data_IF_459568517239
#
_entry.id   IF_459568517239
#
_cell.length_a   1.000
_cell.length_b   1.000
_cell.length_c   1.000
_cell.angle_alpha   90.00
_cell.angle_beta   90.00
_cell.angle_gamma   90.00
#
_symmetry.space_group_name_H-M   'P 1'
#
loop_
_entity.id
_entity.type
_entity.pdbx_description
1 polymer ?
#
# COMPACT_ATOMS: atom_id res chain seq x y z
N UNK A 1 12.94 -7.24 25.02
CA UNK A 1 11.66 -7.24 24.58
C UNK A 1 11.62 -5.56 23.71
N UNK A 2 12.29 -5.36 22.30
CA UNK A 2 12.04 -4.06 22.02
C UNK A 2 10.43 -3.79 21.84
N UNK A 3 10.57 -2.66 21.90
CA UNK A 3 9.38 -1.62 22.66
C UNK A 3 9.21 -0.77 21.19
N UNK A 4 7.98 -0.78 20.79
CA UNK A 4 7.43 0.13 19.48
C UNK A 4 7.81 1.28 18.83
N UNK A 5 9.20 1.93 20.36
CA UNK A 5 9.75 3.06 20.52
C UNK A 5 11.29 3.34 19.92
N UNK A 6 11.65 1.74 20.13
CA UNK A 6 13.01 1.75 20.11
C UNK A 6 12.96 1.09 18.46
N UNK A 7 12.57 1.06 17.66
CA UNK A 7 12.45 0.97 15.63
C UNK A 7 13.99 2.01 15.10
N UNK A 8 14.46 0.94 14.39
CA UNK A 8 15.41 1.74 13.50
C UNK A 8 14.70 2.96 12.87
N UNK A 9 15.27 4.48 12.64
CA UNK A 9 14.61 4.90 11.54
C UNK A 9 14.75 4.73 10.35
N UNK A 10 13.42 4.86 9.39
CA UNK A 10 13.59 5.02 8.17
C UNK A 10 14.95 5.90 7.69
N UNK A 11 15.41 5.74 6.55
CA UNK A 11 16.35 6.33 5.76
C UNK A 11 15.99 8.05 5.93
N UNK A 12 16.64 8.62 5.54
CA UNK A 12 16.14 10.39 5.52
C UNK A 12 17.19 10.59 3.95
N UNK A 13 16.71 11.47 3.06
CA UNK A 13 17.14 11.92 1.85
C UNK A 13 16.53 13.12 1.37
N UNK A 14 17.34 14.21 1.01
CA UNK A 14 16.94 15.10 0.30
C UNK A 14 15.91 15.13 -0.34
N UNK A 15 15.00 15.82 -0.52
CA UNK A 15 13.44 15.95 -1.61
C UNK A 15 13.99 15.60 -2.77
N UNK A 16 13.55 14.76 -3.59
CA UNK A 16 13.85 14.98 -5.05
C UNK A 16 13.00 15.96 -6.07
N UNK A 17 13.92 16.55 -7.03
CA UNK A 17 13.76 17.93 -7.93
C UNK A 17 12.97 17.37 -9.03
N UNK A 18 13.54 16.85 -9.26
CA UNK A 18 13.07 15.74 -11.10
C UNK A 18 12.81 14.11 -10.75
N UNK A 19 12.11 13.53 -11.65
CA UNK A 19 11.52 12.33 -12.03
C UNK A 19 13.30 11.26 -11.77
N UNK A 20 14.63 12.02 -12.30
CA UNK A 20 15.12 11.31 -12.57
C UNK A 20 16.12 10.96 -10.55
N UNK A 21 15.88 12.04 -9.67
CA UNK A 21 16.17 12.31 -8.62
C UNK A 21 15.38 10.92 -7.76
N UNK A 22 14.33 10.86 -8.15
CA UNK A 22 13.36 9.77 -7.43
C UNK A 22 13.60 8.71 -8.16
N UNK A 23 14.49 8.43 -9.26
CA UNK A 23 14.62 7.37 -9.52
C UNK A 23 15.66 6.65 -8.76
N UNK A 24 16.89 8.02 -8.73
CA UNK A 24 17.95 7.34 -8.02
C UNK A 24 17.50 6.73 -6.50
N UNK A 25 16.24 7.35 -6.08
CA UNK A 25 15.73 6.95 -4.68
C UNK A 25 15.40 5.09 -4.82
N UNK A 26 14.53 4.86 -5.57
CA UNK A 26 14.19 3.72 -6.03
C UNK A 26 15.04 2.96 -6.24
N UNK A 27 16.06 3.26 -6.98
CA UNK A 27 17.18 1.90 -7.44
C UNK A 27 17.29 1.40 -5.83
N UNK A 28 17.59 2.11 -4.93
CA UNK A 28 18.21 1.61 -3.73
C UNK A 28 16.91 0.90 -3.04
N UNK A 29 15.86 0.34 -3.55
CA UNK A 29 14.86 -0.59 -3.09
C UNK A 29 14.39 -0.67 -1.66
N UNK A 30 15.02 0.40 -0.57
CA UNK A 30 14.18 0.31 0.51
C UNK A 30 13.26 1.50 0.68
N UNK A 31 13.15 1.72 1.70
CA UNK A 31 11.93 2.72 2.40
C UNK A 31 12.80 4.21 2.76
N UNK A 32 12.82 5.07 1.80
CA UNK A 32 12.91 6.88 2.64
C UNK A 32 12.09 7.81 2.43
N UNK A 33 12.19 8.21 3.46
CA UNK A 33 11.57 9.88 3.97
C UNK A 33 12.53 10.89 3.03
N UNK A 34 11.40 11.85 2.61
CA UNK A 34 11.87 13.00 1.61
C UNK A 34 11.21 14.08 2.35
N UNK A 35 12.00 14.75 3.46
CA UNK A 35 11.93 15.84 4.21
C UNK A 35 11.17 16.79 3.41
N UNK A 36 10.23 17.43 3.40
CA UNK A 36 9.28 18.59 3.27
C UNK A 36 8.98 18.73 1.29
N UNK A 37 9.10 17.34 0.56
CA UNK A 37 9.03 17.23 -0.43
C UNK A 37 7.61 17.95 -1.36
N UNK A 38 6.25 18.04 -0.50
CA UNK A 38 5.39 18.79 -0.87
C UNK A 38 5.27 20.14 0.48
N UNK A 39 5.83 20.69 0.74
CA UNK A 39 6.04 21.66 1.78
C UNK A 39 5.13 22.63 0.61
N UNK A 40 5.22 23.33 0.03
CA UNK A 40 5.20 24.45 -0.82
C UNK A 40 3.38 24.06 -1.63
N UNK A 41 2.79 23.06 -1.38
CA UNK A 41 1.55 22.97 -1.39
C UNK A 41 0.45 24.00 -1.03
N UNK A 42 -0.29 24.36 -1.58
CA UNK A 42 -1.38 25.42 -0.83
C UNK A 42 -2.03 24.23 -0.28
N UNK A 43 -2.72 23.45 -0.57
CA UNK A 43 -3.07 22.19 0.74
C UNK A 43 -2.47 22.04 1.89
N UNK A 44 -1.41 21.85 1.80
CA UNK A 44 0.01 22.09 3.34
C UNK A 44 0.11 23.09 3.76
N UNK A 45 -0.10 23.97 3.14
CA UNK A 45 -0.17 25.56 3.90
C UNK A 45 -1.79 25.75 4.51
N UNK A 46 -2.75 25.07 4.00
CA UNK A 46 -4.07 25.29 4.95
C UNK A 46 -4.01 24.28 5.84
N UNK A 47 -3.84 23.35 6.02
CA UNK A 47 -3.64 22.18 6.80
C UNK A 47 -2.79 23.12 8.14
N UNK A 48 -1.72 23.70 7.93
CA UNK A 48 -0.98 24.56 8.81
C UNK A 48 -1.85 25.45 9.17
N UNK A 49 -2.75 25.65 8.76
CA UNK A 49 -4.07 26.69 9.54
C UNK A 49 -5.02 26.40 10.10
N UNK A 50 -4.99 25.34 10.08
CA UNK A 50 -5.80 24.20 11.21
C UNK A 50 -6.99 23.25 10.16
N UNK A 51 -7.72 22.27 10.96
CA UNK A 51 -8.24 21.00 10.48
C UNK A 51 -9.46 22.12 9.29
N UNK A 52 -10.52 23.16 10.22
CA UNK A 52 -11.45 23.47 9.45
C UNK A 52 -10.85 24.14 8.12
N UNK A 53 -9.91 24.83 8.14
CA UNK A 53 -9.04 25.50 6.75
C UNK A 53 -8.74 24.50 5.86
N UNK A 54 -8.24 23.07 6.08
CA UNK A 54 -7.48 22.23 5.07
C UNK A 54 -9.34 21.35 4.53
N UNK A 55 -10.16 21.60 5.48
CA UNK A 55 -11.68 21.03 5.06
C UNK A 55 -11.99 21.76 4.52
N UNK A 56 -12.11 23.50 4.44
CA UNK A 56 -12.68 23.89 3.50
C UNK A 56 -12.00 24.27 1.83
N UNK A 57 -10.60 24.08 1.61
CA UNK A 57 -9.50 24.00 0.63
C UNK A 57 -10.00 22.71 -0.28
N UNK A 58 -10.59 21.83 0.53
CA UNK A 58 -11.19 20.36 -0.68
C UNK A 58 -11.98 20.98 -1.68
N UNK A 59 -12.93 21.13 -0.53
CA UNK A 59 -14.68 21.86 -1.25
C UNK A 59 -14.11 22.87 -2.34
N UNK A 60 -13.50 23.97 -1.94
CA UNK A 60 -13.35 25.00 -2.97
C UNK A 60 -13.23 24.67 -4.40
N UNK A 61 -12.53 23.66 -4.89
CA UNK A 61 -11.90 23.33 -6.06
C UNK A 61 -13.76 22.80 -7.23
N UNK A 62 -14.39 22.30 -6.10
CA UNK A 62 -15.67 21.61 -6.68
C UNK A 62 -15.22 20.11 -6.49
N UNK A 63 -16.28 19.49 -6.00
CA UNK A 63 -16.44 18.14 -5.52
C UNK A 63 -17.41 17.37 -6.64
N UNK A 64 -17.17 16.59 -7.11
CA UNK A 64 -17.66 16.15 -9.02
C UNK A 64 -18.30 14.98 -8.60
N UNK A 65 -18.31 13.97 -7.53
CA UNK A 65 -19.11 13.21 -7.42
C UNK A 65 -19.08 12.86 -5.43
N UNK A 66 -19.95 11.55 -5.00
CA UNK A 66 -19.62 11.03 -3.78
C UNK A 66 -18.22 10.57 -3.76
N UNK A 67 -18.14 10.20 -1.70
CA UNK A 67 -16.64 9.47 -1.53
C UNK A 67 -17.44 8.25 -0.98
N UNK A 68 -16.59 7.25 -0.94
CA UNK A 68 -16.79 6.14 -0.38
C UNK A 68 -15.72 6.03 1.16
N UNK A 69 -16.23 5.82 2.14
CA UNK A 69 -15.72 6.20 3.40
C UNK A 69 -15.60 4.55 3.93
N UNK A 70 -14.93 3.94 5.47
CA UNK A 70 -15.53 3.07 6.13
C UNK A 70 -15.23 3.83 7.55
N UNK A 71 -16.29 3.14 8.57
CA UNK A 71 -16.77 3.63 9.94
C UNK A 71 -16.49 2.08 10.65
N UNK A 72 -15.74 2.91 11.96
CA UNK A 72 -15.83 1.54 13.12
C UNK A 72 -15.97 2.43 14.38
N UNK A 73 -17.08 1.45 15.05
CA UNK A 73 -17.33 2.17 16.50
C UNK A 73 -15.94 2.29 17.57
N UNK A 74 -16.60 2.90 18.50
CA UNK A 74 -15.40 3.40 19.16
C UNK A 74 -14.33 2.54 20.19
N UNK A 75 -15.20 1.28 20.14
CA UNK A 75 -14.54 0.07 20.68
C UNK A 75 -13.55 -0.29 20.11
N UNK A 76 -13.51 0.01 18.25
CA UNK A 76 -12.44 -0.17 17.36
C UNK A 76 -11.10 0.38 17.94
N UNK A 77 -11.46 1.46 18.84
CA UNK A 77 -9.86 2.04 19.11
C UNK A 77 -9.14 2.51 17.58
N UNK A 78 -9.34 2.94 16.67
CA UNK A 78 -8.92 3.32 15.63
C UNK A 78 -8.99 2.16 14.70
N UNK A 79 -8.49 1.07 14.96
CA UNK A 79 -7.95 -0.01 14.24
C UNK A 79 -9.20 -0.77 12.97
N UNK A 80 -9.13 -0.43 11.85
CA UNK A 80 -9.71 -1.27 11.08
C UNK A 80 -8.88 -2.75 10.30
N UNK A 81 -9.81 -3.73 10.70
CA UNK A 81 -9.53 -5.19 11.40
C UNK A 81 -10.80 -6.33 11.11
N UNK A 82 -10.34 -7.45 11.10
CA UNK A 82 -11.46 -8.61 11.74
C UNK A 82 -12.66 -8.49 12.39
N UNK A 83 -13.13 -9.09 11.96
CA UNK A 83 -13.85 -9.46 13.60
C UNK A 83 -13.51 -10.65 14.19
N UNK A 84 -13.60 -11.13 15.22
CA UNK A 84 -13.53 -11.36 16.45
C UNK A 84 -12.90 -13.19 15.77
N UNK A 85 -13.78 -13.40 15.06
CA UNK A 85 -14.03 -15.07 14.75
C UNK A 85 -13.26 -15.29 12.77
N UNK A 86 -13.25 -14.28 12.23
CA UNK A 86 -12.27 -13.43 10.89
C UNK A 86 -13.46 -14.25 9.87
N UNK A 87 -14.52 -14.52 9.90
CA UNK A 87 -15.66 -14.08 9.06
C UNK A 87 -15.79 -12.83 8.54
N UNK A 88 -15.39 -11.51 8.95
CA UNK A 88 -15.92 -10.71 8.04
C UNK A 88 -14.82 -9.41 8.46
N UNK A 89 -15.40 -7.82 8.70
CA UNK A 89 -14.46 -6.82 8.65
C UNK A 89 -15.18 -6.30 10.47
N UNK A 90 -14.39 -5.55 10.77
CA UNK A 90 -14.72 -4.99 12.13
C UNK A 90 -15.51 -3.43 11.99
N UNK A 91 -15.48 -2.99 10.63
CA UNK A 91 -16.63 -1.87 9.80
C UNK A 91 -17.14 -1.94 8.98
N UNK A 92 -17.84 -0.65 8.49
CA UNK A 92 -18.95 -0.86 7.57
C UNK A 92 -18.31 0.00 6.54
N UNK A 93 -18.80 -0.25 5.02
CA UNK A 93 -18.69 0.50 4.18
C UNK A 93 -19.68 1.39 4.13
N UNK A 94 -19.69 3.04 3.67
CA UNK A 94 -20.84 4.43 3.14
C UNK A 94 -20.49 4.44 2.25
N UNK A 95 -21.36 5.00 1.35
CA UNK A 95 -21.42 5.94 0.49
C UNK A 95 -21.82 7.35 0.87
N UNK A 96 -21.25 8.62 0.22
CA UNK A 96 -21.82 9.91 1.13
C UNK A 96 -21.23 10.84 0.42
N UNK A 97 -21.66 12.54 0.43
CA UNK A 97 -20.91 13.53 0.26
C UNK A 97 -19.78 13.90 0.93
N UNK A 98 -18.40 14.01 0.50
CA UNK A 98 -17.47 14.99 1.17
C UNK A 98 -18.13 15.65 2.05
N UNK A 99 -18.55 16.80 1.77
CA UNK A 99 -18.74 17.84 2.23
C UNK A 99 -19.29 16.94 4.26
N UNK A 100 -20.19 16.44 4.01
CA UNK A 100 -20.81 15.66 5.33
C UNK A 100 -19.57 14.90 5.72
N UNK A 101 -18.95 13.72 5.12
CA UNK A 101 -17.69 13.27 5.77
C UNK A 101 -17.06 14.35 6.76
N UNK A 102 -16.57 15.61 6.05
CA UNK A 102 -15.89 16.42 6.47
C UNK A 102 -16.04 17.21 7.60
N UNK A 103 -17.54 17.53 7.82
CA UNK A 103 -18.40 17.87 8.45
C UNK A 103 -18.16 16.91 10.09
N UNK A 104 -18.30 16.04 10.05
CA UNK A 104 -18.36 14.74 10.67
C UNK A 104 -16.87 14.21 11.20
N UNK A 105 -15.88 14.51 10.79
CA UNK A 105 -15.00 14.20 10.65
C UNK A 105 -14.35 15.26 12.13
N UNK A 106 -14.97 16.98 11.90
CA UNK A 106 -14.48 18.02 11.99
C UNK A 106 -15.08 17.95 13.66
N UNK A 107 -16.49 17.19 13.80
CA UNK A 107 -17.28 17.10 14.90
C UNK A 107 -16.42 16.28 15.57
N UNK A 108 -15.88 14.65 15.02
CA UNK A 108 -15.55 13.92 15.48
C UNK A 108 -13.68 14.66 16.44
N UNK A 109 -13.41 15.44 15.80
CA UNK A 109 -12.26 15.20 16.44
C UNK A 109 -11.93 16.30 17.86
N UNK A 110 -13.49 16.95 18.33
CA UNK A 110 -13.93 17.36 19.62
C UNK A 110 -13.82 16.12 20.31
N UNK A 111 -14.14 15.45 20.31
CA UNK A 111 -14.64 13.62 21.29
C UNK A 111 -13.34 13.01 21.26
N UNK A 112 -13.58 12.79 22.81
CA UNK A 112 -12.11 11.69 23.24
C UNK A 112 -12.08 10.58 22.71
N UNK A 113 -13.54 9.72 22.89
CA UNK A 113 -13.45 8.61 21.90
C UNK A 113 -13.91 8.34 21.06
N UNK A 114 -13.44 9.29 19.92
CA UNK A 114 -14.24 9.36 18.82
C UNK A 114 -14.73 7.74 17.81
N UNK A 115 -15.57 7.52 16.80
CA UNK A 115 -15.38 6.18 15.80
C UNK A 115 -14.58 6.47 15.08
N UNK A 116 -14.11 5.85 15.01
CA UNK A 116 -13.16 5.73 13.33
C UNK A 116 -13.84 5.78 12.13
N UNK A 117 -12.51 6.95 11.15
CA UNK A 117 -13.65 7.63 10.24
C UNK A 117 -12.64 7.81 8.81
N UNK A 118 -12.98 6.85 7.75
CA UNK A 118 -12.03 6.91 7.07
C UNK A 118 -12.08 6.74 5.10
N UNK A 119 -12.21 8.04 4.47
CA UNK A 119 -12.40 8.05 3.27
C UNK A 119 -10.86 7.51 2.52
N UNK A 120 -11.17 6.37 1.70
CA UNK A 120 -10.02 5.42 1.08
C UNK A 120 -9.76 5.13 -0.10
N UNK A 121 -8.47 5.83 -0.36
CA UNK A 121 -8.09 5.65 -2.11
C UNK A 121 -8.96 6.17 -3.24
N UNK A 122 -9.30 7.83 -2.69
CA UNK A 122 -10.08 8.08 -3.85
C UNK A 122 -9.50 8.70 -4.62
N UNK A 123 -9.26 8.34 -6.59
CA UNK A 123 -8.90 9.01 -7.42
C UNK A 123 -9.05 10.44 -7.30
N UNK A 124 -7.87 11.73 -7.02
CA UNK A 124 -8.25 13.16 -6.91
C UNK A 124 -8.89 13.54 -8.13
N UNK A 125 -8.06 13.26 -9.58
CA UNK A 125 -8.36 13.67 -10.36
C UNK A 125 -9.80 13.93 -11.01
N UNK A 126 -10.81 12.84 -10.47
CA UNK A 126 -11.91 12.56 -10.55
C UNK A 126 -12.86 12.80 -9.69
N UNK A 127 -12.33 13.69 -8.20
CA UNK A 127 -12.91 13.91 -7.17
C UNK A 127 -13.02 15.26 -7.07
N UNK A 128 -11.66 15.64 -6.95
CA UNK A 128 -11.72 17.23 -6.44
C UNK A 128 -10.32 17.92 -7.61
N UNK A 129 -10.84 18.27 -8.81
CA UNK A 129 -10.13 18.65 -10.07
C UNK A 129 -9.28 20.03 -9.53
N UNK A 130 -9.86 20.69 -8.80
CA UNK A 130 -9.15 21.58 -8.05
C UNK A 130 -7.62 21.69 -6.96
N UNK A 131 -8.06 20.62 -6.59
CA UNK A 131 -7.39 20.22 -6.03
C UNK A 131 -5.91 19.50 -6.83
N UNK A 132 -6.34 18.83 -7.38
CA UNK A 132 -5.42 17.92 -8.40
C UNK A 132 -4.74 19.08 -9.21
N UNK A 133 -5.24 20.40 -9.74
CA UNK A 133 -4.71 21.14 -10.36
C UNK A 133 -3.17 21.65 -9.52
N UNK A 134 -3.87 22.11 -8.24
CA UNK A 134 -3.18 23.43 -7.46
C UNK A 134 -1.98 22.49 -6.73
N UNK A 135 -1.95 21.17 -7.00
CA UNK A 135 -1.34 20.63 -5.42
C UNK A 135 -0.28 18.85 -6.43
N UNK A 136 0.19 19.60 -7.58
CA UNK A 136 0.75 18.37 -8.40
C UNK A 136 2.64 18.28 -7.54
N UNK A 137 2.45 16.81 -7.83
CA UNK A 137 4.02 16.06 -7.82
C UNK A 137 5.09 16.20 -9.12
N UNK A 138 5.66 17.35 -9.17
CA UNK A 138 6.37 17.41 -10.31
C UNK A 138 7.22 15.76 -10.52
N UNK A 139 7.54 15.39 -9.74
CA UNK A 139 8.79 14.20 -9.47
C UNK A 139 7.91 13.06 -10.19
N UNK A 140 6.71 13.08 -9.76
CA UNK A 140 5.72 11.64 -10.56
C UNK A 140 4.96 12.55 -11.97
N UNK A 141 4.84 12.99 -12.69
CA UNK A 141 3.50 14.36 -13.22
C UNK A 141 2.86 13.40 -14.08
N UNK A 142 2.49 11.85 -14.34
CA UNK A 142 1.59 10.69 -15.14
C UNK A 142 1.33 9.72 -14.44
N UNK A 143 1.47 10.22 -13.03
CA UNK A 143 1.15 9.35 -11.85
C UNK A 143 -0.55 9.50 -11.32
N UNK A 144 -1.22 9.15 -11.47
CA UNK A 144 -2.73 9.64 -11.24
C UNK A 144 -2.47 9.36 -9.60
N UNK A 145 -2.87 10.61 -8.80
CA UNK A 145 -3.04 10.82 -7.21
C UNK A 145 -4.09 10.18 -6.83
N UNK A 146 -4.21 9.50 -5.50
CA UNK A 146 -5.08 9.22 -4.53
C UNK A 146 -4.96 9.90 -3.31
N UNK A 147 -6.43 10.04 -2.44
CA UNK A 147 -6.29 10.73 -1.49
C UNK A 147 -7.05 9.82 -0.45
N UNK A 148 -6.40 9.77 0.83
CA UNK A 148 -6.76 9.61 2.08
C UNK A 148 -7.33 10.45 3.05
N UNK A 149 -8.54 10.55 3.91
CA UNK A 149 -8.80 11.51 4.72
C UNK A 149 -9.68 10.49 5.54
N UNK A 150 -9.17 10.49 7.12
CA UNK A 150 -9.42 10.28 8.33
C UNK A 150 -9.38 10.42 9.60
N UNK A 151 -9.26 10.22 10.64
CA UNK A 151 -8.73 10.55 12.06
C UNK A 151 -7.82 9.63 12.71
N UNK A 152 -7.94 9.43 13.95
CA UNK A 152 -6.98 8.55 14.46
C UNK A 152 -7.37 7.46 13.78
N UNK A 153 -6.72 6.85 13.00
CA UNK A 153 -6.65 5.20 12.48
C UNK A 153 -5.41 4.55 12.81
N UNK A 154 -5.66 3.16 12.56
CA UNK A 154 -4.55 2.28 12.81
C UNK A 154 -5.05 1.43 11.22
N UNK A 155 -4.00 1.19 10.65
CA UNK A 155 -4.07 -0.35 9.73
C UNK A 155 -2.68 -0.93 9.63
N UNK A 156 -3.26 -2.36 10.19
CA UNK A 156 -2.24 -3.15 10.25
C UNK A 156 -1.21 -3.31 8.84
N UNK A 157 0.16 -3.86 9.23
CA UNK A 157 0.66 -3.74 8.43
C UNK A 157 0.22 -4.77 6.96
N UNK A 158 0.59 -3.90 6.42
CA UNK A 158 0.01 -4.82 4.49
C UNK A 158 1.16 -4.51 3.12
N UNK A 159 0.94 -5.42 2.22
CA UNK A 159 2.13 -5.10 1.25
C UNK A 159 1.17 -4.30 -0.47
N UNK A 160 1.69 -3.71 -1.17
CA UNK A 160 1.08 -3.40 -2.28
C UNK A 160 2.05 -4.20 -3.19
N UNK A 161 1.45 -4.68 -4.54
CA UNK A 161 2.14 -5.00 -5.58
C UNK A 161 2.24 -3.91 -6.69
N UNK A 162 2.53 -3.21 -6.27
CA UNK A 162 2.79 -1.46 -6.34
C UNK A 162 3.86 -0.70 -5.77
N UNK A 163 5.05 0.37 -6.75
CA UNK A 163 5.13 1.63 -5.77
C UNK A 163 4.93 2.42 -4.89
N UNK A 164 5.14 3.40 -4.21
CA UNK A 164 4.25 3.89 -3.70
C UNK A 164 5.06 5.23 -3.04
N UNK A 165 4.54 6.88 -3.59
CA UNK A 165 4.95 7.47 -3.01
C UNK A 165 3.86 8.46 -2.26
N UNK A 166 4.17 8.33 -1.02
CA UNK A 166 2.69 8.99 0.19
C UNK A 166 3.52 9.97 0.97
N UNK A 167 2.49 10.89 0.55
CA UNK A 167 3.09 12.95 0.95
C UNK A 167 1.78 12.70 1.74
N UNK A 168 2.19 13.30 3.37
CA UNK A 168 1.32 13.96 4.16
C UNK A 168 0.71 15.53 4.19
N UNK A 169 -0.35 15.41 3.67
CA UNK A 169 -0.57 16.90 3.90
C UNK A 169 -1.28 17.69 4.89
N UNK A 170 -1.58 16.69 5.88
CA UNK A 170 -2.33 17.33 6.86
C UNK A 170 -2.36 16.36 7.78
N UNK A 171 -2.28 17.05 9.27
CA UNK A 171 -2.00 15.82 10.76
C UNK A 171 -0.81 15.08 10.02
N UNK A 172 0.07 14.04 11.47
CA UNK A 172 0.80 13.34 11.45
C UNK A 172 0.32 12.36 10.89
N UNK A 173 1.49 11.27 9.97
CA UNK A 173 1.28 9.78 9.69
C UNK A 173 2.61 9.08 10.29
N UNK A 174 2.27 8.32 10.56
CA UNK A 174 3.27 7.08 11.29
C UNK A 174 3.24 5.68 10.69
N UNK A 175 4.53 5.85 9.54
CA UNK A 175 4.84 4.68 9.15
C UNK A 175 5.77 3.72 9.91
N UNK A 176 5.35 2.27 10.14
CA UNK A 176 6.10 1.34 10.34
C UNK A 176 6.32 -0.11 9.35
N UNK A 177 7.23 0.05 8.71
CA UNK A 177 8.12 -0.77 7.49
C UNK A 177 8.87 -2.33 7.53
N UNK A 178 8.44 -3.45 6.85
CA UNK A 178 9.01 -4.50 7.06
C UNK A 178 9.95 -4.83 6.15
N UNK A 179 10.62 -5.39 5.32
CA UNK A 179 11.35 -6.25 3.99
C UNK A 179 10.41 -7.38 3.57
N UNK A 180 10.13 -7.35 2.43
CA UNK A 180 9.45 -8.40 2.22
C UNK A 180 9.91 -9.95 2.24
N UNK A 181 10.39 -10.24 2.94
CA UNK A 181 11.25 -11.35 3.19
C UNK A 181 10.86 -11.27 5.01
N UNK A 182 10.13 -10.54 5.56
CA UNK A 182 9.65 -10.89 7.17
C UNK A 182 8.55 -11.50 6.70
N UNK A 183 7.88 -11.67 5.47
CA UNK A 183 6.93 -11.65 5.39
C UNK A 183 6.16 -12.97 6.53
N UNK A 184 7.20 -14.07 6.28
CA UNK A 184 6.32 -15.25 7.41
C UNK A 184 6.86 -15.00 8.61
N UNK A 185 7.12 -13.53 8.83
CA UNK A 185 7.31 -13.79 10.42
C UNK A 185 6.37 -12.39 11.02
N UNK A 186 5.42 -11.50 9.71
CA UNK A 186 3.91 -10.80 9.79
C UNK A 186 2.50 -11.77 10.07
N UNK A 187 2.83 -13.03 10.60
CA UNK A 187 1.80 -14.07 10.49
C UNK A 187 0.02 -13.29 9.20
N UNK A 188 0.51 -13.24 8.07
CA UNK A 188 -0.24 -12.67 7.15
C UNK A 188 -1.65 -13.43 7.34
N UNK A 189 -3.41 -12.56 7.19
CA UNK A 189 -4.25 -13.07 7.81
C UNK A 189 -4.95 -13.90 6.02
N UNK A 190 -5.96 -14.33 5.99
CA UNK A 190 -6.98 -14.99 5.31
C UNK A 190 -6.63 -14.26 3.44
N UNK A 191 -6.67 -15.11 2.81
CA UNK A 191 -6.89 -14.53 1.52
C UNK A 191 -7.98 -14.37 1.23
N UNK A 192 -9.14 -14.57 1.57
CA UNK A 192 -10.54 -14.50 0.93
C UNK A 192 -10.75 -13.34 1.58
N UNK A 193 -11.16 -13.00 2.58
CA UNK A 193 -11.54 -12.06 3.90
C UNK A 193 -10.17 -10.54 3.71
N UNK A 194 -10.19 -9.84 2.81
CA UNK A 194 -9.03 -8.79 3.08
C UNK A 194 -9.57 -7.69 3.53
N UNK A 195 -9.47 -6.59 4.10
CA UNK A 195 -9.93 -5.45 4.26
C UNK A 195 -9.84 -4.21 3.37
N UNK A 196 -8.78 -4.64 2.00
CA UNK A 196 -8.45 -3.72 0.96
C UNK A 196 -7.57 -4.36 0.28
N UNK A 197 -8.26 -5.82 -0.54
CA UNK A 197 -7.68 -6.52 -1.29
C UNK A 197 -6.64 -7.30 -1.06
N UNK A 198 -5.30 -6.93 -0.49
CA UNK A 198 -4.03 -7.85 0.53
C UNK A 198 -4.61 -8.45 1.86
N UNK A 199 -3.75 -9.30 2.23
CA UNK A 199 -3.91 -10.57 3.32
C UNK A 199 -3.27 -8.71 4.53
N UNK A 200 -3.34 -8.56 5.45
CA UNK A 200 -3.15 -7.82 6.74
C UNK A 200 -2.83 -8.58 6.91
N UNK A 201 -1.44 -8.05 8.28
CA UNK A 201 -0.56 -8.94 9.27
C UNK A 201 -2.08 -9.13 10.64
N UNK A 202 -1.87 -10.10 11.03
CA UNK A 202 -2.71 -10.76 12.31
C UNK A 202 -2.12 -9.75 13.56
N UNK A 203 -1.29 -9.30 13.34
CA UNK A 203 -0.26 -9.01 15.04
C UNK A 203 -1.00 -7.31 14.77
N UNK A 204 -1.17 -7.24 15.97
CA UNK A 204 -1.30 -5.41 16.78
C UNK A 204 -0.06 -5.23 16.94
N UNK A 205 0.18 -3.71 16.39
CA UNK A 205 1.72 -3.45 16.23
C UNK A 205 1.96 -2.62 17.54
N UNK A 206 0.99 -2.15 18.40
CA UNK A 206 0.95 -0.99 19.47
C UNK A 206 0.84 -2.43 20.59
N UNK A 207 0.07 -3.86 20.67
CA UNK A 207 0.71 -4.66 21.88
C UNK A 207 0.34 -5.91 20.95
N UNK A 208 1.27 -6.22 20.63
CA UNK A 208 1.59 -7.52 19.79
C UNK A 208 1.52 -8.63 21.11
N UNK A 209 0.97 -9.27 20.34
CA UNK A 209 0.50 -10.57 21.30
C UNK A 209 1.94 -11.78 20.73
N UNK A 210 3.26 -12.03 21.43
CA UNK A 210 4.00 -12.85 21.39
C UNK A 210 4.01 -13.73 21.38
N UNK A 211 3.08 -14.40 22.61
CA UNK A 211 2.88 -15.82 22.97
C UNK A 211 2.04 -16.84 21.45
N UNK A 212 1.35 -15.80 21.07
CA UNK A 212 0.69 -16.23 19.75
C UNK A 212 1.27 -16.26 18.38
N UNK A 213 2.29 -14.70 18.75
CA UNK A 213 2.69 -14.85 17.37
C UNK A 213 4.47 -14.42 17.25
N UNK A 214 5.65 -15.75 18.20
CA UNK A 214 6.23 -15.47 18.28
C UNK A 214 7.77 -15.04 17.48
N UNK A 215 7.32 -15.40 16.35
CA UNK A 215 8.01 -14.42 15.43
C UNK A 215 8.16 -13.42 14.79
N UNK A 216 6.96 -12.84 15.47
CA UNK A 216 6.65 -11.43 15.07
C UNK A 216 8.22 -9.96 15.84
N UNK A 217 8.56 -11.10 16.66
CA UNK A 217 9.86 -10.43 17.47
C UNK A 217 10.63 -10.35 16.66
N UNK A 218 10.97 -11.29 15.65
CA UNK A 218 11.95 -11.24 14.44
C UNK A 218 11.80 -10.14 13.51
N UNK A 219 10.28 -9.75 12.89
CA UNK A 219 10.02 -9.25 12.14
C UNK A 219 10.65 -7.23 13.31
N UNK A 220 10.25 -7.35 14.57
CA UNK A 220 10.70 -6.44 14.94
C UNK A 220 11.87 -5.98 14.95
N UNK A 221 12.62 -6.98 15.20
CA UNK A 221 14.17 -6.33 14.82
C UNK A 221 14.57 -5.53 13.49
N UNK A 222 13.79 -6.45 12.70
CA UNK A 222 14.16 -5.56 11.55
C UNK A 222 13.03 -4.73 10.83
N UNK A 223 12.67 -4.27 11.84
CA UNK A 223 11.45 -3.02 11.35
C UNK A 223 11.94 -1.57 11.02
N UNK A 224 12.05 -0.61 10.07
CA UNK A 224 12.08 0.53 10.12
C UNK A 224 10.45 1.80 10.88
N UNK A 225 11.17 2.75 10.82
CA UNK A 225 9.92 3.67 11.84
C UNK A 225 10.00 5.05 11.19
N UNK A 226 9.31 5.54 10.32
CA UNK A 226 9.26 7.12 10.44
C UNK A 226 7.95 7.39 10.73
N UNK A 227 8.08 8.85 11.41
CA UNK A 227 6.69 9.81 11.62
C UNK A 227 6.95 10.93 10.31
N UNK A 228 5.89 11.02 9.66
CA UNK A 228 5.67 12.11 8.80
C UNK A 228 5.10 13.35 9.03
N UNK A 229 5.66 14.61 9.22
CA UNK A 229 4.92 16.06 9.29
C UNK A 229 3.90 16.63 7.97
N UNK A 230 3.39 17.31 8.35
CA UNK A 230 2.97 18.30 6.88
C UNK A 230 3.39 18.51 6.09
N UNK A 231 4.01 18.40 4.97
CA UNK A 231 4.96 18.37 3.75
C UNK A 231 5.57 17.57 3.07
N UNK A 232 6.15 16.34 4.35
CA UNK A 232 6.88 15.17 4.21
C UNK A 232 6.31 14.34 3.14
N UNK A 233 7.34 13.34 2.86
CA UNK A 233 6.86 12.12 2.01
C UNK A 233 7.34 11.47 2.39
N UNK A 234 7.11 9.95 1.92
CA UNK A 234 7.55 8.62 1.99
C UNK A 234 7.59 8.00 0.71
N UNK A 235 8.55 7.11 0.39
CA UNK A 235 8.78 5.94 -0.86
C UNK A 235 8.67 4.64 -0.24
N UNK A 236 7.74 4.11 -0.48
CA UNK A 236 7.47 2.58 0.01
C UNK A 236 7.71 1.96 -1.49
N UNK A 237 8.69 1.02 -1.57
CA UNK A 237 8.89 0.23 -3.00
C UNK A 237 8.23 -0.95 -2.76
N UNK A 238 7.90 -1.66 -4.28
CA UNK A 238 7.38 -3.01 -4.46
C UNK A 238 7.27 -4.08 -2.89
N UNK A 239 6.30 -4.14 -3.05
CA UNK A 239 5.91 -5.56 -1.86
C UNK A 239 6.40 -5.22 -0.62
N UNK A 240 7.04 -3.74 -0.07
CA UNK A 240 7.44 -3.43 1.20
C UNK A 240 5.98 -3.48 1.83
N UNK A 241 6.21 -4.47 2.68
CA UNK A 241 5.34 -4.41 4.37
C UNK A 241 5.28 -3.17 4.92
N UNK A 242 4.00 -2.55 5.32
CA UNK A 242 3.88 -1.07 6.20
C UNK A 242 2.46 -1.70 7.14
N UNK A 243 2.75 -0.56 8.05
CA UNK A 243 1.63 -0.64 9.05
C UNK A 243 1.64 0.78 9.02
N UNK A 244 0.11 1.65 8.75
CA UNK A 244 0.03 3.09 8.87
C UNK A 244 -0.46 3.56 9.78
N UNK A 245 -0.07 4.35 10.48
CA UNK A 245 -1.13 5.29 11.84
C UNK A 245 -1.20 6.82 11.42
N UNK A 246 -2.47 7.37 11.49
CA UNK A 246 -2.94 8.85 11.89
C UNK A 246 -2.90 9.10 13.54
N UNK A 247 -2.03 10.04 13.36
CA UNK A 247 -1.80 10.37 15.25
C UNK A 247 -2.64 11.49 15.67
N UNK A 248 -3.08 12.64 14.66
CA UNK A 248 -4.03 13.68 14.76
C UNK A 248 -5.38 13.41 14.20
N UNK A 249 -6.31 14.42 14.74
CA UNK A 249 -7.87 14.31 14.64
C UNK A 249 -8.50 14.16 13.38
N UNK A 250 -7.48 15.30 12.31
CA UNK A 250 -7.27 15.23 11.07
C UNK A 250 -6.37 14.96 10.34
N UNK A 251 -6.35 14.19 9.95
CA UNK A 251 -5.16 13.34 8.77
C UNK A 251 -5.61 13.30 7.17
N UNK A 252 -4.69 13.90 6.82
CA UNK A 252 -5.00 13.63 4.86
C UNK A 252 -3.60 13.12 4.62
N UNK A 253 -3.80 12.21 3.53
CA UNK A 253 -2.46 11.38 2.92
C UNK A 253 -2.78 11.52 1.38
N UNK A 254 -1.76 11.96 0.48
CA UNK A 254 -1.71 11.47 -1.08
C UNK A 254 -0.79 11.07 -1.23
N UNK A 255 -0.79 9.67 -2.19
CA UNK A 255 -0.48 8.83 -2.63
C UNK A 255 -0.21 8.82 -3.82
N UNK A 256 0.61 7.97 -4.46
CA UNK A 256 0.89 7.77 -5.78
C UNK A 256 1.19 6.41 -5.84
N UNK A 257 0.50 5.66 -6.88
CA UNK A 257 0.77 3.99 -6.86
C UNK A 257 1.26 4.09 -8.47
N UNK A 258 2.19 3.53 -8.99
CA UNK A 258 2.63 3.06 -10.03
C UNK A 258 3.36 1.71 -10.11
N UNK A 259 3.52 1.05 -11.41
CA UNK A 259 4.75 0.14 -11.55
C UNK A 259 5.39 0.53 -12.79
N UNK A 260 6.78 0.87 -12.91
CA UNK A 260 7.41 0.74 -13.89
C UNK A 260 8.51 -0.32 -14.36
N UNK A 261 8.47 -0.57 -15.43
CA UNK A 261 8.90 -1.50 -16.14
C UNK A 261 8.25 -2.91 -16.37
N UNK A 262 7.30 -2.77 -16.34
CA UNK A 262 6.35 -4.27 -16.54
C UNK A 262 6.06 -3.65 -18.06
N UNK A 263 6.37 -5.13 -18.90
CA UNK A 263 6.01 -5.35 -20.31
C UNK A 263 4.25 -5.20 -20.20
N UNK A 264 3.83 -4.39 -21.42
CA UNK A 264 2.73 -4.34 -21.25
C UNK A 264 1.68 -5.34 -21.95
N UNK A 265 0.74 -5.79 -20.67
CA UNK A 265 -0.53 -6.72 -21.25
C UNK A 265 0.40 -8.30 -20.06
N UNK A 266 1.42 -8.03 -19.26
CA UNK A 266 1.34 -8.86 -18.17
C UNK A 266 0.11 -9.05 -17.18
N UNK A 267 0.52 -10.39 -16.85
CA UNK A 267 -0.27 -10.69 -15.80
C UNK A 267 0.03 -10.52 -14.63
N UNK A 268 -1.28 -10.33 -13.62
CA UNK A 268 -1.30 -10.01 -12.40
C UNK A 268 0.04 -11.24 -11.08
N UNK A 269 0.68 -10.63 -10.45
CA UNK A 269 1.80 -11.86 -9.66
C UNK A 269 0.77 -12.58 -8.70
N UNK A 270 -0.33 -11.70 -8.01
CA UNK A 270 -1.34 -12.32 -6.88
C UNK A 270 -1.85 -13.59 -7.44
N UNK A 271 -2.49 -13.46 -9.11
CA UNK A 271 -3.25 -14.67 -9.61
C UNK A 271 -2.36 -15.45 -10.01
N UNK A 272 -1.19 -15.53 -10.14
CA UNK A 272 -0.07 -16.95 -10.60
C UNK A 272 0.61 -17.67 -8.85
N UNK A 273 0.49 -16.91 -7.83
CA UNK A 273 0.49 -17.30 -6.41
C UNK A 273 -0.49 -18.08 -6.26
N UNK A 274 -1.87 -17.20 -6.08
CA UNK A 274 -3.41 -18.21 -6.65
C UNK A 274 -3.30 -19.46 -7.18
N UNK A 275 -2.45 -19.43 -8.15
CA UNK A 275 -3.17 -20.71 -9.09
C UNK A 275 -1.54 -22.05 -8.58
N UNK A 276 -0.25 -21.42 -7.92
CA UNK A 276 0.38 -22.04 -7.75
C UNK A 276 -0.11 -22.47 -6.51
N UNK A 277 -0.89 -21.96 -5.76
CA UNK A 277 -1.34 -22.67 -4.45
C UNK A 277 -2.66 -24.07 -4.70
N UNK A 278 -2.96 -23.44 -5.84
CA UNK A 278 -4.25 -24.37 -6.28
C UNK A 278 -3.65 -25.99 -6.41
N UNK A 279 -2.68 -25.43 -7.61
CA UNK A 279 -2.01 -27.13 -8.23
C UNK A 279 -0.57 -27.17 -7.37
N UNK A 280 0.24 -26.85 -6.60
CA UNK A 280 1.34 -27.36 -6.41
C UNK A 280 0.99 -27.47 -4.83
N UNK A 281 0.87 -26.72 -4.04
CA UNK A 281 0.90 -26.71 -2.73
C UNK A 281 0.79 -28.07 -2.03
N UNK A 282 -0.06 -28.77 -2.89
CA UNK A 282 -0.91 -30.17 -2.11
C UNK A 282 -0.09 -31.18 -2.50
N UNK A 283 0.93 -31.20 -3.37
CA UNK A 283 1.40 -32.09 -3.71
C UNK A 283 2.44 -32.93 -2.75
N UNK A 284 2.99 -34.23 -2.67
CA UNK A 284 4.01 -34.88 -1.93
C UNK A 284 5.23 -34.22 -2.45
N UNK A 285 5.91 -34.25 -1.14
CA UNK A 285 7.15 -33.19 -0.89
C UNK A 285 8.15 -33.36 -2.32
N UNK A 286 8.43 -34.84 -2.52
CA UNK A 286 9.67 -34.75 -3.58
C UNK A 286 8.70 -34.08 -4.80
N UNK A 287 7.27 -34.17 -5.34
CA UNK A 287 7.01 -33.15 -6.13
C UNK A 287 7.06 -31.95 -6.50
N UNK A 288 6.71 -31.14 -5.10
CA UNK A 288 6.71 -30.18 -4.86
C UNK A 288 8.18 -29.55 -5.02
N UNK A 289 9.36 -30.29 -4.74
CA UNK A 289 11.03 -29.82 -4.53
C UNK A 289 11.20 -30.18 -6.21
N UNK A 290 10.45 -30.84 -6.88
CA UNK A 290 10.63 -31.08 -8.49
C UNK A 290 10.18 -29.89 -9.05
N UNK A 291 8.94 -29.65 -8.90
CA UNK A 291 8.20 -28.08 -9.55
C UNK A 291 8.96 -26.66 -9.01
N UNK A 292 9.58 -27.20 -7.67
CA UNK A 292 10.40 -25.62 -7.58
C UNK A 292 11.45 -25.30 -8.04
N UNK A 293 12.27 -26.49 -9.06
CA UNK A 293 12.99 -26.40 -9.77
C UNK A 293 12.76 -26.11 -11.21
N UNK A 294 11.56 -26.26 -11.48
CA UNK A 294 10.26 -26.08 -13.06
C UNK A 294 10.43 -25.00 -12.44
N UNK A 295 9.76 -23.78 -11.47
CA UNK A 295 9.47 -22.68 -11.41
C UNK A 295 11.07 -21.46 -10.92
N UNK A 296 11.66 -22.20 -10.51
CA UNK A 296 13.58 -21.47 -10.68
C UNK A 296 14.13 -21.44 -12.33
N UNK A 297 14.26 -22.41 -12.78
CA UNK A 297 14.83 -22.88 -13.87
C UNK A 297 13.91 -21.63 -14.91
N UNK A 298 11.89 -22.00 -14.80
CA UNK A 298 11.74 -21.22 -16.08
C UNK A 298 10.98 -19.70 -16.18
N UNK A 299 10.88 -19.60 -14.71
CA UNK A 299 9.87 -18.29 -13.91
C UNK A 299 10.52 -17.37 -13.68
N UNK A 300 11.56 -17.47 -12.50
CA UNK A 300 12.36 -16.68 -11.88
C UNK A 300 13.85 -16.86 -12.74
N UNK A 301 14.48 -17.84 -13.56
CA UNK A 301 15.71 -17.57 -14.09
C UNK A 301 16.47 -16.57 -14.13
N UNK A 302 17.09 -17.05 -13.21
CA UNK A 302 18.11 -16.13 -12.35
C UNK A 302 19.55 -15.50 -13.28
N UNK A 303 19.65 -16.86 -14.40
CA UNK A 303 21.01 -16.40 -14.93
C UNK A 303 20.46 -16.23 -16.16
N UNK A 304 18.69 -15.82 -16.92
CA UNK A 304 18.11 -15.36 -17.86
C UNK A 304 18.28 -16.47 -19.02
N UNK A 305 18.46 -17.39 -18.69
CA UNK A 305 18.95 -18.92 -19.58
C UNK A 305 18.05 -19.95 -19.92
N UNK A 306 16.68 -19.54 -19.76
CA UNK A 306 15.85 -20.09 -19.72
C UNK A 306 14.68 -20.07 -21.44
N UNK A 307 15.57 -21.58 -21.97
CA UNK A 307 15.40 -21.67 -23.75
C UNK A 307 16.25 -21.45 -24.58
N UNK A 308 17.48 -20.99 -24.26
CA UNK A 308 18.22 -20.59 -24.29
C UNK A 308 19.12 -21.30 -25.67
N UNK A 309 18.82 -23.02 -25.56
CA UNK A 309 19.27 -23.92 -26.60
C UNK A 309 18.29 -23.79 -27.65
N UNK A 310 17.13 -23.66 -27.83
CA UNK A 310 16.20 -23.76 -28.64
C UNK A 310 15.85 -22.64 -29.38
N UNK A 311 16.14 -23.05 -31.02
CA UNK A 311 15.86 -22.01 -32.18
C UNK A 311 14.82 -20.90 -32.02
N UNK A 312 14.99 -19.75 -32.22
CA UNK A 312 14.29 -18.71 -31.96
C UNK A 312 12.84 -18.98 -32.14
N UNK A 313 12.31 -19.92 -33.07
CA UNK A 313 11.16 -19.76 -33.50
C UNK A 313 10.46 -21.21 -32.81
N UNK A 314 11.22 -22.09 -31.92
CA UNK A 314 10.41 -22.27 -30.71
C UNK A 314 10.25 -22.54 -29.28
N UNK A 315 11.43 -20.66 -29.19
CA UNK A 315 11.14 -20.35 -27.37
C UNK A 315 9.24 -20.68 -27.26
N UNK A 316 8.43 -19.97 -28.18
CA UNK A 316 7.32 -20.31 -27.82
C UNK A 316 6.99 -19.13 -26.42
N UNK A 317 6.21 -19.76 -25.41
CA UNK A 317 6.10 -18.84 -24.53
C UNK A 317 7.38 -17.96 -23.62
N UNK A 318 8.42 -18.63 -24.09
CA UNK A 318 9.37 -18.75 -23.00
C UNK A 318 10.21 -17.17 -24.61
N UNK A 319 9.88 -16.99 -25.52
CA UNK A 319 10.06 -15.92 -26.19
C UNK A 319 10.23 -14.05 -25.34
N UNK A 320 11.05 -13.74 -26.32
CA UNK A 320 10.92 -12.26 -25.61
C UNK A 320 9.47 -11.20 -25.30
N UNK A 321 9.19 -10.83 -24.29
CA UNK A 321 7.88 -10.44 -23.50
C UNK A 321 7.48 -9.10 -24.80
N UNK A 322 5.67 -9.65 -24.78
CA UNK A 322 4.94 -8.78 -26.07
C UNK A 322 3.61 -9.03 -25.57
N UNK A 323 2.75 -8.42 -25.68
CA UNK A 323 1.24 -8.18 -25.76
C UNK A 323 0.84 -9.69 -26.80
N UNK A 324 1.40 -9.30 -27.75
CA UNK A 324 0.86 -11.13 -28.55
C UNK A 324 1.64 -12.22 -28.01
N UNK A 325 2.38 -12.51 -27.22
CA UNK A 325 2.82 -13.67 -26.16
C UNK A 325 2.04 -13.60 -25.26
N UNK A 326 1.72 -12.80 -23.86
CA UNK A 326 0.98 -13.03 -22.69
C UNK A 326 -0.73 -13.29 -23.34
N UNK A 327 -0.98 -12.50 -24.49
CA UNK A 327 -2.31 -13.43 -25.41
C UNK A 327 -2.23 -14.78 -24.98
N UNK A 328 -1.32 -15.06 -26.20
CA UNK A 328 -1.24 -16.26 -26.02
C UNK A 328 -0.97 -17.62 -25.11
N UNK A 329 -0.07 -16.85 -24.07
CA UNK A 329 -0.01 -17.58 -23.05
C UNK A 329 -1.48 -17.56 -22.23
N UNK A 330 -2.13 -16.51 -22.19
CA UNK A 330 -3.67 -16.84 -21.44
C UNK A 330 -5.03 -18.09 -22.72
N UNK A 331 -4.56 -17.99 -23.86
CA UNK A 331 -5.07 -18.71 -24.55
C UNK A 331 -4.91 -20.33 -24.00
N UNK A 332 -3.77 -20.86 -24.21
CA UNK A 332 -2.96 -21.58 -23.36
C UNK A 332 -3.61 -21.80 -22.26
N UNK A 333 -3.69 -20.82 -21.49
CA UNK A 333 -4.04 -21.21 -19.69
C UNK A 333 -5.74 -21.37 -19.52
N UNK A 334 -6.61 -20.91 -20.74
CA UNK A 334 -7.48 -20.97 -21.01
C UNK A 334 -7.86 -22.10 -21.46
N UNK A 335 -7.55 -22.57 -22.10
CA UNK A 335 -7.80 -24.15 -22.94
C UNK A 335 -7.56 -25.26 -22.09
N UNK A 336 -6.71 -24.86 -21.17
CA UNK A 336 -6.32 -26.23 -19.94
C UNK A 336 -7.01 -25.91 -18.28
N UNK A 337 -7.85 -24.76 -18.11
CA UNK A 337 -8.19 -24.73 -16.88
C UNK A 337 -9.66 -25.31 -17.32
N UNK A 338 -9.68 -26.34 -16.69
CA UNK A 338 -11.14 -27.25 -16.94
C UNK A 338 -12.04 -27.05 -15.73
#
# INVERSE_FOLDING_TARGET
MIKPHDLQPVEERPAPKTPEDLRAIRDGVRPVVMRGLVSEWPAVARARQGDEAIARYLLEGGVTRPVNAIGAGPDAQGRFFYNSDLTGLNFIRVQGRLETFLQDLLRASAVANPPAMAMQSETISNLLPGFDRDNRLDVLPDVEPRMWIGNRIRVAPHFDTKENVACCVAGRRRFTLFAPDQTANLYPGPFEVTPAGAPISMVDLDNPDLETYPKFATALEHAVQATLEPGDAIYIPYCWWHGVESLDPVSILVNYWWTEGEPEGIGQPYDALLHALLSLRHLPPAQRDAWREFLDYYVFDPEGKAGEHLPKHAQGVLGAPSPALFDHMRSLIRSTLS
#
